data_IF_351944488349
#
_entry.id   IF_351944488349
#
_cell.length_a   1.000
_cell.length_b   1.000
_cell.length_c   1.000
_cell.angle_alpha   90.00
_cell.angle_beta   90.00
_cell.angle_gamma   90.00
#
_symmetry.space_group_name_H-M   'P 1'
#
loop_
_entity.id
_entity.type
_entity.pdbx_description
1 polymer ?
#
# COMPACT_ATOMS: atom_id res chain seq x y z
N UNK A 1 40.06 3.67 -32.47
CA UNK A 1 39.89 3.25 -30.99
C UNK A 1 38.13 3.21 -31.00
N UNK A 2 37.81 2.14 -30.78
CA UNK A 2 36.22 2.46 -30.10
C UNK A 2 35.94 2.52 -29.16
N UNK A 3 35.30 3.50 -28.83
CA UNK A 3 34.77 4.32 -27.74
C UNK A 3 33.43 3.65 -27.63
N UNK A 4 33.01 2.47 -26.46
CA UNK A 4 31.91 1.87 -26.49
C UNK A 4 30.94 2.73 -25.41
N UNK A 5 30.00 2.41 -26.55
CA UNK A 5 29.22 3.85 -25.54
C UNK A 5 28.44 3.03 -24.19
N UNK A 6 28.40 3.96 -22.92
CA UNK A 6 28.02 3.68 -21.77
C UNK A 6 26.39 3.45 -21.48
N UNK A 7 26.26 2.32 -20.87
CA UNK A 7 24.84 1.36 -20.82
C UNK A 7 24.16 2.32 -19.69
N UNK A 8 24.45 3.80 -19.07
CA UNK A 8 23.60 4.37 -18.17
C UNK A 8 22.34 5.04 -18.67
N UNK A 9 22.17 5.40 -19.79
CA UNK A 9 21.38 6.22 -20.66
C UNK A 9 20.08 5.33 -20.54
N UNK A 10 19.57 3.56 -20.20
CA UNK A 10 18.68 3.10 -20.96
C UNK A 10 18.09 3.18 -19.26
N UNK A 11 18.44 3.33 -18.03
CA UNK A 11 17.82 3.39 -16.49
C UNK A 11 16.78 4.67 -16.88
N UNK A 12 17.00 5.80 -17.19
CA UNK A 12 16.53 7.36 -16.98
C UNK A 12 15.39 7.01 -17.69
N UNK A 13 15.39 6.28 -19.02
CA UNK A 13 13.85 6.62 -19.64
C UNK A 13 12.99 5.81 -19.15
N UNK A 14 13.40 4.29 -18.34
CA UNK A 14 12.21 3.97 -17.42
C UNK A 14 11.65 4.30 -16.71
N UNK A 15 12.37 5.37 -16.08
CA UNK A 15 11.74 6.32 -14.61
C UNK A 15 10.78 6.99 -15.32
N UNK A 16 11.46 7.58 -16.24
CA UNK A 16 10.55 9.05 -17.12
C UNK A 16 9.46 8.32 -17.44
N UNK A 17 9.44 6.94 -18.07
CA UNK A 17 7.77 6.28 -18.78
C UNK A 17 7.12 6.26 -17.39
N UNK A 18 7.89 5.92 -16.05
CA UNK A 18 7.32 5.02 -15.05
C UNK A 18 5.87 6.71 -14.54
N UNK A 19 6.97 7.81 -14.37
CA UNK A 19 6.40 9.21 -14.77
C UNK A 19 5.56 9.78 -15.04
N UNK A 20 5.72 9.38 -16.40
CA UNK A 20 4.27 9.88 -17.30
C UNK A 20 3.42 9.11 -17.27
N UNK A 21 3.82 7.61 -17.08
CA UNK A 21 2.48 6.63 -16.74
C UNK A 21 1.97 7.00 -15.58
N UNK A 22 2.55 7.07 -14.63
CA UNK A 22 2.22 7.65 -12.79
C UNK A 22 1.46 9.09 -13.28
N UNK A 23 2.10 10.02 -14.27
CA UNK A 23 1.07 11.73 -14.49
C UNK A 23 -0.06 11.37 -15.64
N UNK A 24 -0.14 10.08 -16.19
CA UNK A 24 -1.51 9.29 -16.88
C UNK A 24 -2.27 9.18 -16.15
N UNK A 25 -1.80 8.49 -15.37
CA UNK A 25 -2.71 7.98 -13.91
C UNK A 25 -3.16 8.71 -13.29
N UNK A 26 -1.81 10.50 -12.78
CA UNK A 26 -2.40 11.19 -12.02
C UNK A 26 -3.58 12.02 -12.49
N UNK A 27 -3.69 12.31 -13.64
CA UNK A 27 -4.76 13.11 -15.02
C UNK A 27 -6.42 12.35 -14.66
N UNK A 28 -5.98 11.34 -15.13
CA UNK A 28 -7.49 10.20 -14.54
C UNK A 28 -8.00 10.27 -13.19
N UNK A 29 -7.01 10.05 -12.35
CA UNK A 29 -7.48 10.38 -10.76
C UNK A 29 -7.43 11.71 -10.75
N UNK A 30 -7.01 12.80 -10.92
CA UNK A 30 -7.20 14.23 -10.59
C UNK A 30 -8.89 14.21 -11.10
N UNK A 31 -9.54 13.25 -11.91
CA UNK A 31 -10.80 13.77 -12.10
C UNK A 31 -11.63 12.96 -11.41
N UNK A 32 -11.02 11.76 -11.04
CA UNK A 32 -11.99 10.83 -10.04
C UNK A 32 -11.67 11.25 -8.54
N UNK A 33 -10.30 12.02 -8.40
CA UNK A 33 -10.11 12.34 -6.63
C UNK A 33 -11.09 13.76 -6.88
N UNK A 34 -11.36 14.33 -7.31
CA UNK A 34 -12.38 15.94 -6.53
C UNK A 34 -14.04 15.04 -5.79
N UNK A 35 -14.04 14.01 -6.63
CA UNK A 35 -15.62 13.17 -6.18
C UNK A 35 -15.09 12.67 -4.25
N UNK A 36 -13.94 11.76 -4.41
CA UNK A 36 -12.80 11.21 -3.71
C UNK A 36 -12.07 11.76 -2.68
N UNK A 37 -11.76 12.92 -3.04
CA UNK A 37 -10.94 13.58 -2.06
C UNK A 37 -11.74 14.45 -1.04
N UNK A 38 -13.02 14.93 -1.45
CA UNK A 38 -13.94 15.01 -0.66
C UNK A 38 -14.43 13.66 0.21
N UNK A 39 -14.70 12.93 0.24
CA UNK A 39 -14.47 11.43 0.12
C UNK A 39 -13.29 11.43 1.57
N UNK A 40 -12.23 11.61 0.91
CA UNK A 40 -10.89 11.37 1.88
C UNK A 40 -10.70 12.41 2.75
N UNK A 41 -10.76 13.43 2.41
CA UNK A 41 -11.05 14.59 3.76
C UNK A 41 -11.99 14.08 4.39
N UNK A 42 -12.98 13.74 4.31
CA UNK A 42 -14.36 13.08 5.38
C UNK A 42 -13.53 12.07 5.84
N UNK A 43 -13.29 10.79 5.14
CA UNK A 43 -12.46 9.66 5.88
C UNK A 43 -11.66 10.23 7.13
N UNK A 44 -10.56 10.68 6.47
CA UNK A 44 -9.28 11.19 7.23
C UNK A 44 -9.80 11.90 8.69
N UNK A 45 -11.15 12.76 8.44
CA UNK A 45 -11.84 13.77 9.63
C UNK A 45 -12.74 12.52 10.28
N UNK A 46 -13.45 11.35 9.69
CA UNK A 46 -14.49 11.03 10.15
C UNK A 46 -13.76 8.87 10.92
N UNK A 47 -12.63 8.95 10.23
CA UNK A 47 -12.19 7.19 10.26
C UNK A 47 -12.82 6.45 9.91
N UNK A 48 -13.30 6.63 8.76
CA UNK A 48 -14.36 5.35 7.65
C UNK A 48 -12.92 5.23 6.84
N UNK A 49 -12.73 3.96 6.97
CA UNK A 49 -12.16 3.12 6.06
C UNK A 49 -13.43 2.81 4.65
N UNK A 50 -14.50 3.10 4.93
CA UNK A 50 -15.53 2.05 3.93
C UNK A 50 -15.27 2.88 2.48
N UNK A 51 -15.24 3.75 1.95
CA UNK A 51 -15.41 4.94 1.28
C UNK A 51 -14.39 4.64 0.30
N UNK A 52 -12.81 4.00 0.71
CA UNK A 52 -11.98 4.32 -0.75
C UNK A 52 -11.30 2.94 -0.56
N UNK A 53 -11.74 1.99 -1.54
CA UNK A 53 -10.54 1.37 -1.82
C UNK A 53 -9.22 1.22 -1.54
N UNK A 54 -8.73 -0.06 -0.89
CA UNK A 54 -7.52 -0.19 -1.11
C UNK A 54 -6.62 -0.03 -1.90
N UNK A 55 -6.51 -0.29 -3.45
CA UNK A 55 -5.96 0.75 -4.65
C UNK A 55 -5.97 2.17 -4.20
N UNK A 56 -6.91 2.99 -4.05
CA UNK A 56 -6.24 4.44 -4.13
C UNK A 56 -6.00 4.83 -2.77
N UNK A 57 -5.90 4.12 -1.64
CA UNK A 57 -5.11 4.41 -0.63
C UNK A 57 -3.99 4.21 -0.88
N UNK A 58 -3.20 2.96 -1.88
CA UNK A 58 -1.81 2.72 -1.60
C UNK A 58 -1.83 3.83 -2.49
N UNK A 59 -2.35 4.23 -3.94
CA UNK A 59 -1.70 5.22 -4.55
C UNK A 59 -1.83 6.85 -4.25
N UNK A 60 -2.80 7.41 -3.03
CA UNK A 60 -2.45 7.97 -2.15
C UNK A 60 -1.58 8.27 -1.19
N UNK A 61 -0.73 7.20 -1.15
CA UNK A 61 0.41 7.52 -0.20
C UNK A 61 1.62 7.09 -0.86
N UNK A 62 1.76 6.73 -2.38
CA UNK A 62 2.62 7.00 -2.84
C UNK A 62 2.95 8.49 -3.90
N UNK A 63 1.38 9.30 -3.51
CA UNK A 63 1.48 10.75 -4.02
C UNK A 63 2.13 11.35 -3.27
N UNK A 64 1.74 10.86 -1.93
CA UNK A 64 2.45 12.09 -0.74
C UNK A 64 3.68 12.81 -1.13
N UNK A 65 3.59 14.05 -1.35
CA UNK A 65 4.73 14.83 -1.70
C UNK A 65 5.92 15.03 -0.57
N UNK A 66 6.91 15.07 -1.43
CA UNK A 66 8.18 15.33 -0.60
C UNK A 66 8.45 16.68 0.60
N UNK A 67 9.32 16.66 1.36
CA UNK A 67 9.31 18.04 2.19
C UNK A 67 9.57 19.06 1.26
N UNK A 68 10.45 19.34 0.87
CA UNK A 68 10.49 20.38 -0.50
C UNK A 68 8.96 20.89 -0.87
N UNK A 69 8.46 19.77 -2.15
CA UNK A 69 7.45 20.20 -2.36
C UNK A 69 6.16 20.74 -1.29
N UNK A 70 6.28 20.30 -0.48
CA UNK A 70 5.32 20.61 0.56
C UNK A 70 5.07 22.02 1.40
N UNK A 71 7.33 22.29 1.62
CA UNK A 71 7.34 23.71 1.68
C UNK A 71 6.81 24.73 0.38
N UNK A 72 6.90 24.33 -0.67
CA UNK A 72 6.90 24.81 -1.92
C UNK A 72 4.91 25.73 -2.54
N UNK A 73 4.71 24.39 -1.88
CA UNK A 73 3.51 24.58 -1.88
C UNK A 73 2.35 25.58 -0.85
N UNK A 74 3.06 25.32 0.34
CA UNK A 74 2.56 26.13 1.45
C UNK A 74 2.66 27.50 1.09
N UNK A 75 4.36 27.91 1.05
CA UNK A 75 4.72 29.35 0.79
C UNK A 75 3.89 29.45 -0.72
N UNK A 76 3.01 28.88 -1.71
CA UNK A 76 2.54 29.93 -2.64
C UNK A 76 1.75 30.91 -2.62
N UNK A 77 1.78 32.08 -2.78
CA UNK A 77 0.99 33.12 -2.61
C UNK A 77 0.70 33.20 -3.87
N UNK A 78 0.90 33.23 -4.78
CA UNK A 78 0.24 33.45 -6.38
C UNK A 78 -0.70 32.61 -6.41
N UNK A 79 -1.53 32.95 -8.25
CA UNK A 79 -2.98 32.94 -8.03
C UNK A 79 -2.94 31.41 -8.32
N UNK A 80 -3.87 30.96 -7.90
CA UNK A 80 -4.40 29.35 -7.52
C UNK A 80 -5.07 28.87 -8.75
N UNK A 81 -5.50 29.66 -9.26
CA UNK A 81 -5.80 29.22 -10.91
C UNK A 81 -4.26 28.94 -12.17
N UNK A 82 -3.13 29.09 -11.41
CA UNK A 82 -2.03 28.96 -12.42
C UNK A 82 -1.92 27.37 -11.35
N UNK A 83 -2.16 26.98 -10.44
CA UNK A 83 -1.82 25.76 -9.94
C UNK A 83 -3.08 24.67 -10.69
N UNK A 84 -2.16 23.34 -11.00
CA UNK A 84 -2.74 22.03 -11.23
C UNK A 84 -3.94 21.82 -10.46
N UNK A 85 -5.01 20.91 -10.85
CA UNK A 85 -6.01 20.28 -9.76
C UNK A 85 -5.26 19.81 -8.51
N UNK A 86 -3.95 19.10 -8.89
CA UNK A 86 -3.23 18.13 -7.67
C UNK A 86 -2.48 18.77 -7.12
N UNK A 87 -1.85 19.97 -7.35
CA UNK A 87 -1.09 21.12 -6.87
C UNK A 87 -2.47 21.48 -6.20
N UNK A 88 -3.33 22.09 -6.14
CA UNK A 88 -4.23 22.29 -5.27
C UNK A 88 -5.06 21.32 -4.26
N UNK A 89 -4.96 20.44 -4.62
CA UNK A 89 -5.36 19.18 -3.90
C UNK A 89 -4.16 19.41 -2.30
N UNK A 90 -2.93 19.22 -3.34
CA UNK A 90 -1.70 19.00 -1.99
C UNK A 90 -1.57 19.99 -1.36
N UNK A 91 -1.80 21.17 -1.71
CA UNK A 91 -1.32 22.33 -0.97
C UNK A 91 -2.62 22.72 0.15
N UNK A 92 -4.18 21.82 -0.12
CA UNK A 92 -5.25 21.99 1.15
C UNK A 92 -4.57 20.71 2.15
N UNK A 93 -4.37 19.41 1.80
CA UNK A 93 -3.97 18.34 2.54
C UNK A 93 -3.33 18.58 3.56
N UNK A 94 -2.24 19.63 3.38
CA UNK A 94 -1.30 19.48 4.89
C UNK A 94 -1.77 20.68 5.69
N UNK A 95 -2.43 21.13 5.59
CA UNK A 95 -3.37 21.58 6.97
C UNK A 95 -4.54 20.96 7.70
N UNK A 96 -3.94 19.67 7.18
CA UNK A 96 -4.97 18.38 8.13
C UNK A 96 -3.84 17.92 8.83
N UNK A 97 -3.73 18.17 10.22
CA UNK A 97 -2.25 17.53 11.10
C UNK A 97 -2.28 15.59 10.52
N UNK A 98 -1.22 15.36 10.18
CA UNK A 98 -0.68 13.84 9.69
C UNK A 98 -1.90 13.63 8.64
N UNK A 99 -2.45 13.92 8.05
CA UNK A 99 -2.98 13.44 6.53
C UNK A 99 -2.76 12.13 6.21
N UNK A 100 -1.54 12.12 5.78
CA UNK A 100 -0.51 10.76 5.04
C UNK A 100 -0.54 9.71 5.91
N UNK A 101 -0.21 10.07 7.13
CA UNK A 101 -0.17 9.01 8.04
C UNK A 101 -1.40 8.59 8.31
N UNK A 102 -2.92 9.09 8.60
CA UNK A 102 -3.74 8.63 8.43
C UNK A 102 -4.18 7.56 6.70
N UNK A 103 -3.64 8.28 6.02
CA UNK A 103 -3.90 7.25 5.13
C UNK A 103 -3.65 6.13 4.98
N UNK A 104 -2.27 6.40 5.91
CA UNK A 104 -1.07 4.81 5.90
C UNK A 104 -2.21 4.05 6.67
N UNK A 105 -2.06 4.49 8.06
CA UNK A 105 -2.90 3.67 9.15
C UNK A 105 -4.25 3.48 8.07
N UNK A 106 -4.60 4.05 7.09
CA UNK A 106 -5.94 3.19 7.38
C UNK A 106 -5.91 1.87 5.92
N UNK A 107 -4.94 2.22 5.05
CA UNK A 107 -4.53 1.24 4.36
C UNK A 107 -3.93 -0.08 4.92
N UNK A 108 -2.94 0.64 6.44
CA UNK A 108 -2.90 -0.56 6.78
C UNK A 108 -4.05 -1.27 7.74
N UNK A 109 -5.48 -0.73 7.95
CA UNK A 109 -6.47 -1.24 8.71
C UNK A 109 -7.49 -1.91 7.54
N UNK A 110 -7.29 -1.44 6.45
CA UNK A 110 -8.28 -2.24 5.60
C UNK A 110 -7.34 -3.73 4.69
N UNK A 111 -6.00 -3.89 4.75
CA UNK A 111 -5.07 -5.08 4.81
C UNK A 111 -5.38 -5.68 6.12
N UNK A 112 -5.35 -5.54 7.37
CA UNK A 112 -4.69 -6.14 8.76
C UNK A 112 -5.96 -8.13 8.82
N UNK A 113 -6.79 -7.11 8.70
CA UNK A 113 -7.85 -8.55 8.80
C UNK A 113 -7.58 -9.58 7.39
N UNK A 114 -7.21 -9.04 6.41
CA UNK A 114 -7.18 -10.19 5.19
C UNK A 114 -5.60 -10.97 6.21
N UNK A 115 -4.25 -10.24 6.08
CA UNK A 115 -3.50 -10.92 6.71
C UNK A 115 -3.51 -11.49 7.69
N UNK A 116 -4.40 -11.16 8.58
CA UNK A 116 -4.65 -12.05 10.18
C UNK A 116 -5.22 -13.33 9.97
N UNK A 117 -6.43 -13.51 8.78
CA UNK A 117 -7.18 -14.14 8.50
C UNK A 117 -6.18 -15.47 7.82
N UNK A 118 -5.33 -14.76 6.62
CA UNK A 118 -4.20 -16.16 6.37
C UNK A 118 -3.14 -16.62 6.80
N UNK A 119 -2.85 -15.77 7.82
CA UNK A 119 -1.66 -16.77 9.28
C UNK A 119 -2.55 -17.36 9.95
N UNK A 120 -3.80 -17.03 10.27
CA UNK A 120 -4.88 -17.85 11.02
C UNK A 120 -5.02 -19.43 10.74
N UNK A 121 -5.38 -19.33 8.76
CA UNK A 121 -5.33 -20.54 8.57
C UNK A 121 -4.06 -21.37 8.22
N UNK A 122 -3.19 -20.56 7.93
CA UNK A 122 -1.86 -21.11 7.95
C UNK A 122 -1.41 -22.51 9.18
N UNK A 123 -1.82 -20.97 10.23
CA UNK A 123 -1.73 -21.72 11.82
C UNK A 123 -2.58 -23.34 12.22
N UNK A 124 -3.64 -22.90 11.69
CA UNK A 124 -4.77 -24.26 11.75
C UNK A 124 -4.51 -25.39 10.74
N UNK A 125 -3.89 -25.28 9.88
CA UNK A 125 -3.06 -26.07 8.78
C UNK A 125 -2.23 -27.38 9.71
N UNK A 126 -0.87 -25.99 10.17
CA UNK A 126 0.01 -26.60 11.01
C UNK A 126 -0.29 -27.68 12.54
N UNK A 127 -1.52 -27.04 13.03
CA UNK A 127 -1.93 -27.79 14.18
C UNK A 127 -2.55 -29.17 13.75
N UNK A 128 -3.26 -29.05 12.74
CA UNK A 128 -3.84 -30.39 11.82
C UNK A 128 -2.60 -31.32 11.63
N UNK A 129 -1.85 -30.97 11.10
CA UNK A 129 -0.54 -31.61 10.73
C UNK A 129 0.06 -31.95 11.90
N UNK A 130 0.52 -31.49 13.06
CA UNK A 130 0.88 -31.95 14.03
C UNK A 130 0.14 -32.97 14.47
N UNK A 131 -0.93 -32.49 14.78
CA UNK A 131 -2.22 -33.50 15.68
C UNK A 131 -2.07 -35.10 14.10
N UNK A 132 -2.11 -34.89 13.50
CA UNK A 132 -1.75 -36.12 12.82
C UNK A 132 -0.51 -36.84 13.05
N UNK A 133 0.67 -36.33 13.35
CA UNK A 133 1.84 -37.01 13.20
C UNK A 133 1.77 -37.23 14.89
N UNK A 134 1.27 -37.10 15.78
CA UNK A 134 1.58 -37.31 16.73
C UNK A 134 0.33 -38.41 16.95
N UNK A 135 -0.31 -38.81 16.03
CA UNK A 135 -1.57 -39.90 16.06
C UNK A 135 -0.80 -41.04 15.29
N UNK A 136 0.06 -40.90 14.51
CA UNK A 136 0.79 -41.67 13.78
C UNK A 136 1.98 -42.37 14.45
N UNK A 137 2.87 -41.51 15.50
CA UNK A 137 4.27 -41.58 16.24
C UNK A 137 3.19 -42.95 17.32
N UNK A 138 2.32 -42.29 17.84
CA UNK A 138 1.70 -43.39 18.80
C UNK A 138 0.83 -44.46 18.41
N UNK A 139 0.75 -44.52 16.95
CA UNK A 139 0.27 -46.20 16.42
C UNK A 139 1.56 -46.80 16.29
N UNK A 140 2.70 -46.43 15.92
CA UNK A 140 3.69 -46.68 15.21
C UNK A 140 4.33 -47.65 16.52
N UNK A 141 3.98 -46.90 18.10
CA UNK A 141 4.54 -47.23 19.38
C UNK A 141 3.60 -48.70 19.61
N UNK A 142 2.36 -48.82 19.60
CA UNK A 142 1.70 -49.35 19.73
C UNK A 142 1.93 -50.67 18.69
N UNK A 143 2.07 -50.82 17.37
CA UNK A 143 2.62 -51.84 16.65
C UNK A 143 4.28 -52.46 17.38
N UNK A 144 4.93 -51.45 17.79
CA UNK A 144 6.12 -51.76 18.25
C UNK A 144 6.21 -52.91 19.34
N UNK A 145 5.15 -52.62 20.09
CA UNK A 145 4.61 -53.64 21.68
C UNK A 145 4.52 -54.85 21.02
N UNK A 146 3.51 -55.04 20.03
CA UNK A 146 2.43 -56.32 19.70
C UNK A 146 3.58 -57.29 19.47
N UNK A 147 4.68 -56.69 18.89
CA UNK A 147 5.61 -57.07 17.85
C UNK A 147 7.00 -57.79 18.87
N UNK A 148 7.06 -57.39 20.45
CA UNK A 148 7.27 -57.96 21.29
C UNK A 148 7.05 -58.78 22.00
N UNK A 149 5.65 -59.18 21.77
CA UNK A 149 4.46 -60.03 22.27
C UNK A 149 4.67 -61.31 21.93
N UNK A 150 4.48 -61.03 20.29
CA UNK A 150 4.64 -62.53 19.67
C UNK A 150 5.92 -62.88 19.27
#
# INVERSE_FOLDING_TARGET
MAAAPSATVAAESVLIALWILAFELAILFCSRLKHDMMAMVKCVTLHCPEGLGTELLETLVKMAPTKEEEIKLKNYDGDLSKLGSAERFLKAVPDIPFAFKRVEAMLYSANIDAEVNYLRKSFQTLEVWLAYVISLLSFDLLLSSEKLIN
#
